data_IF_841540385606
#
_entry.id   IF_841540385606
#
_cell.length_a   1.000
_cell.length_b   1.000
_cell.length_c   1.000
_cell.angle_alpha   90.00
_cell.angle_beta   90.00
_cell.angle_gamma   90.00
#
_symmetry.space_group_name_H-M   'P 1'
#
loop_
_entity.id
_entity.type
_entity.pdbx_description
1 polymer ?
#
# COMPACT_ATOMS: atom_id res chain seq x y z
N UNK A 1 70.77 -16.68 35.75
CA UNK A 1 72.36 -17.63 35.63
C UNK A 1 71.34 -18.76 34.86
N UNK A 2 71.83 -19.31 33.82
CA UNK A 2 71.54 -19.21 32.11
C UNK A 2 71.12 -20.76 31.79
N UNK A 3 70.31 -20.90 30.37
CA UNK A 3 70.81 -21.68 29.47
C UNK A 3 70.73 -20.82 27.79
N UNK A 4 71.76 -20.72 27.06
CA UNK A 4 72.01 -19.74 26.36
C UNK A 4 71.92 -21.09 25.04
N UNK A 5 71.48 -21.06 23.87
CA UNK A 5 72.19 -21.69 22.51
C UNK A 5 71.83 -20.43 21.81
N UNK A 6 73.12 -20.01 20.71
CA UNK A 6 73.19 -19.04 20.07
C UNK A 6 73.51 -19.92 18.80
N UNK A 7 72.47 -19.60 17.50
CA UNK A 7 73.28 -20.28 15.83
C UNK A 7 72.51 -19.19 15.36
N UNK A 8 73.55 -18.26 14.26
CA UNK A 8 72.71 -17.56 13.71
C UNK A 8 72.65 -18.37 12.01
N UNK A 9 71.55 -17.30 11.24
CA UNK A 9 72.09 -17.16 10.02
C UNK A 9 70.31 -16.80 9.26
N UNK A 10 70.25 -15.40 8.98
CA UNK A 10 69.87 -14.61 7.74
C UNK A 10 68.91 -15.39 7.08
N UNK A 11 67.45 -14.58 7.19
CA UNK A 11 66.67 -14.46 6.37
C UNK A 11 65.54 -13.13 6.71
N UNK A 12 65.42 -12.57 5.96
CA UNK A 12 64.65 -11.24 6.08
C UNK A 12 63.32 -11.95 5.80
N UNK A 13 62.28 -11.54 6.83
CA UNK A 13 61.17 -11.27 7.56
C UNK A 13 60.58 -9.91 6.58
N UNK A 14 59.72 -10.18 5.31
CA UNK A 14 58.16 -9.57 5.32
C UNK A 14 57.12 -9.35 6.42
N UNK A 15 57.27 -8.05 7.28
CA UNK A 15 55.82 -8.43 7.78
C UNK A 15 54.61 -8.14 6.80
N UNK A 16 53.90 -9.25 7.02
CA UNK A 16 52.80 -9.40 6.46
C UNK A 16 51.83 -9.43 7.66
N UNK A 17 51.20 -8.24 8.02
CA UNK A 17 50.05 -8.37 8.83
C UNK A 17 48.86 -9.18 8.45
N UNK A 18 48.83 -9.87 9.06
CA UNK A 18 47.88 -10.93 8.77
C UNK A 18 46.78 -10.50 10.45
N UNK A 19 46.10 -10.11 9.53
CA UNK A 19 44.85 -9.74 10.45
C UNK A 19 44.13 -11.09 10.68
N UNK A 20 43.91 -11.09 11.85
CA UNK A 20 42.87 -12.24 12.57
C UNK A 20 41.64 -11.96 12.17
N UNK A 21 41.45 -12.59 10.94
CA UNK A 21 39.38 -12.89 10.98
C UNK A 21 38.95 -13.57 12.21
N UNK A 22 38.19 -12.48 12.98
CA UNK A 22 37.18 -12.92 14.01
C UNK A 22 36.17 -13.27 13.39
N UNK A 23 35.45 -14.83 12.93
CA UNK A 23 34.28 -15.42 12.92
C UNK A 23 33.50 -15.62 14.05
N UNK A 24 33.15 -14.34 14.66
CA UNK A 24 32.04 -14.27 15.96
C UNK A 24 30.72 -14.36 15.30
N UNK A 25 29.99 -15.02 15.15
CA UNK A 25 28.54 -15.62 15.09
C UNK A 25 27.94 -14.45 16.94
N UNK A 26 27.84 -13.36 17.24
CA UNK A 26 27.36 -12.47 17.72
C UNK A 26 25.51 -12.36 17.47
N UNK A 27 24.78 -13.06 18.51
CA UNK A 27 23.07 -12.47 18.71
C UNK A 27 23.36 -10.59 18.68
N UNK A 28 24.16 -9.99 19.05
CA UNK A 28 24.09 -8.80 19.58
C UNK A 28 24.46 -7.66 18.16
N UNK A 29 24.65 -8.67 16.88
CA UNK A 29 24.88 -7.16 15.55
C UNK A 29 23.19 -6.96 15.65
N UNK A 30 22.09 -7.05 15.55
CA UNK A 30 20.60 -7.54 15.43
C UNK A 30 20.01 -6.24 15.95
N UNK A 31 21.07 -6.03 17.21
CA UNK A 31 20.57 -5.15 18.38
C UNK A 31 20.57 -3.53 17.58
N UNK A 32 21.84 -3.50 17.34
CA UNK A 32 22.33 -2.60 16.91
C UNK A 32 22.04 -2.01 15.37
N UNK A 33 21.38 -2.50 14.59
CA UNK A 33 21.06 -2.37 13.79
C UNK A 33 19.44 -1.21 13.61
N UNK A 34 18.68 -2.18 14.24
CA UNK A 34 17.20 -1.35 15.02
C UNK A 34 17.24 -0.01 15.52
N UNK A 35 18.71 0.09 16.26
CA UNK A 35 18.62 1.27 16.70
C UNK A 35 18.82 3.14 15.89
N UNK A 36 19.12 2.33 14.22
CA UNK A 36 19.73 3.39 13.55
C UNK A 36 18.78 4.76 13.66
N UNK A 37 17.37 4.21 13.35
CA UNK A 37 16.34 4.96 12.97
C UNK A 37 15.79 6.00 14.14
N UNK A 38 15.87 5.18 14.96
CA UNK A 38 15.00 5.88 16.34
C UNK A 38 16.19 6.52 17.13
N UNK A 39 17.64 5.85 16.82
CA UNK A 39 18.28 6.85 17.52
C UNK A 39 18.58 8.31 17.10
N UNK A 40 18.63 8.26 15.58
CA UNK A 40 19.17 9.28 15.13
C UNK A 40 17.22 10.33 14.84
N UNK A 41 16.81 9.61 15.02
CA UNK A 41 15.15 10.83 15.17
C UNK A 41 14.81 11.24 16.43
N UNK A 42 15.60 10.44 17.52
CA UNK A 42 15.31 10.80 18.90
C UNK A 42 16.81 12.48 18.90
N UNK A 43 17.67 12.18 18.49
CA UNK A 43 18.96 12.82 18.82
C UNK A 43 18.88 14.03 17.74
N UNK A 44 17.84 14.26 17.05
CA UNK A 44 17.69 15.45 15.59
C UNK A 44 16.49 15.91 16.66
N UNK A 45 15.52 15.27 17.27
CA UNK A 45 14.19 15.42 17.24
C UNK A 45 13.30 16.62 15.58
N UNK A 46 13.60 15.22 15.32
CA UNK A 46 13.12 15.51 13.65
C UNK A 46 11.08 15.87 13.97
N UNK A 47 10.85 16.86 13.25
CA UNK A 47 9.66 17.11 13.54
C UNK A 47 8.73 16.36 12.62
N UNK A 48 9.83 15.58 11.41
CA UNK A 48 9.27 14.80 9.95
C UNK A 48 9.33 13.47 10.71
N UNK A 49 9.95 13.29 11.48
CA UNK A 49 9.78 11.75 12.46
C UNK A 49 10.63 10.86 11.60
N UNK A 50 10.66 9.20 12.45
CA UNK A 50 11.55 8.23 11.41
C UNK A 50 11.68 8.39 10.29
N UNK A 51 10.16 8.02 9.77
CA UNK A 51 10.42 7.77 8.34
C UNK A 51 11.13 9.06 7.46
N UNK A 52 11.44 9.94 7.76
CA UNK A 52 12.36 11.01 7.08
C UNK A 52 13.53 10.49 7.05
N UNK A 53 14.05 9.71 8.45
CA UNK A 53 15.87 9.09 8.44
C UNK A 53 15.87 7.67 7.46
N UNK A 54 14.43 7.34 7.22
CA UNK A 54 14.16 5.86 6.74
C UNK A 54 14.43 6.24 4.97
N UNK A 55 13.64 7.08 4.79
CA UNK A 55 13.51 7.57 3.53
C UNK A 55 15.16 7.81 3.09
N UNK A 56 15.73 8.72 4.14
CA UNK A 56 17.10 9.44 3.56
C UNK A 56 18.06 8.38 3.08
N UNK A 57 18.20 7.31 4.25
CA UNK A 57 18.88 5.80 4.43
C UNK A 57 18.53 4.99 2.74
N UNK A 58 17.05 4.78 1.92
CA UNK A 58 17.22 4.31 1.14
C UNK A 58 17.57 5.74 -0.13
N UNK A 59 17.02 6.59 -0.28
CA UNK A 59 17.82 7.33 -1.37
C UNK A 59 19.50 7.37 -1.19
N UNK A 60 19.81 7.24 -0.07
CA UNK A 60 21.49 7.13 -0.26
C UNK A 60 22.18 5.56 -0.52
N UNK A 61 21.20 4.62 -0.24
CA UNK A 61 21.28 3.78 -1.37
C UNK A 61 21.04 2.98 -2.87
N UNK A 62 19.55 3.86 -2.45
CA UNK A 62 19.25 3.86 -4.09
C UNK A 62 20.47 4.22 -4.87
N UNK A 63 20.77 5.41 -4.92
CA UNK A 63 21.44 6.67 -5.24
C UNK A 63 23.04 6.76 -5.02
N UNK A 64 24.06 6.07 -4.66
CA UNK A 64 25.24 6.34 -4.10
C UNK A 64 25.96 7.57 -4.95
N UNK A 65 26.33 8.22 -3.45
CA UNK A 65 27.18 8.98 -3.98
C UNK A 65 25.89 10.51 -4.24
N UNK A 66 24.45 10.37 -3.79
CA UNK A 66 23.57 11.58 -3.77
C UNK A 66 25.06 13.09 -2.85
N UNK A 67 24.17 14.16 -3.55
CA UNK A 67 24.71 15.26 -3.08
C UNK A 67 23.57 15.31 -2.03
N UNK A 68 23.72 16.15 -0.95
CA UNK A 68 22.82 17.01 0.42
C UNK A 68 21.78 17.50 -0.21
N UNK A 69 21.64 18.47 -1.01
CA UNK A 69 20.76 19.08 -1.84
C UNK A 69 19.74 18.27 -2.90
N UNK A 70 20.43 17.01 -3.33
CA UNK A 70 19.64 16.34 -3.69
C UNK A 70 18.72 15.54 -2.67
N UNK A 71 19.10 14.80 -1.82
CA UNK A 71 18.96 13.97 -0.59
C UNK A 71 17.74 15.56 -0.22
N UNK A 72 18.12 15.97 -0.28
CA UNK A 72 17.07 17.07 0.75
C UNK A 72 15.12 17.25 -0.49
N UNK A 73 15.72 17.36 -1.44
CA UNK A 73 14.80 17.59 -2.81
C UNK A 73 14.10 16.26 -2.51
N UNK A 74 14.61 15.07 -2.66
CA UNK A 74 14.25 13.92 -2.97
C UNK A 74 13.43 12.98 -1.66
N UNK A 75 13.87 13.95 -0.34
CA UNK A 75 12.76 13.27 0.88
C UNK A 75 12.06 14.58 1.26
N UNK A 76 12.13 15.23 0.15
CA UNK A 76 10.96 16.46 0.76
C UNK A 76 11.46 17.45 1.94
N UNK A 77 12.83 17.62 2.44
CA UNK A 77 13.20 18.28 3.72
C UNK A 77 13.71 19.83 3.79
N UNK A 78 13.72 20.31 4.23
CA UNK A 78 14.89 21.46 4.24
C UNK A 78 16.18 21.19 4.00
N UNK A 79 16.93 21.52 3.58
CA UNK A 79 18.26 21.37 3.16
C UNK A 79 19.14 21.36 4.64
N UNK A 80 19.09 22.66 5.15
CA UNK A 80 19.48 21.95 7.35
C UNK A 80 19.25 20.38 7.84
N UNK A 81 18.02 20.30 7.39
CA UNK A 81 17.28 19.27 8.33
C UNK A 81 17.95 18.15 7.76
N UNK A 82 18.20 18.03 6.04
CA UNK A 82 18.65 16.95 5.56
C UNK A 82 20.51 16.87 5.88
N UNK A 83 20.87 17.95 6.11
CA UNK A 83 22.26 18.06 6.56
C UNK A 83 22.73 17.28 7.87
N UNK A 84 21.66 17.53 8.66
CA UNK A 84 21.30 16.89 10.43
C UNK A 84 21.12 15.53 10.04
N UNK A 85 20.38 14.99 9.80
CA UNK A 85 19.82 13.69 9.45
C UNK A 85 21.20 12.96 9.22
N UNK A 86 22.02 13.55 7.95
CA UNK A 86 23.10 13.06 7.57
C UNK A 86 24.04 12.77 8.13
N UNK A 87 24.35 13.89 9.13
CA UNK A 87 25.73 14.45 9.84
C UNK A 87 25.32 13.00 10.92
N UNK A 88 24.14 12.74 11.33
CA UNK A 88 24.08 12.25 12.67
C UNK A 88 23.90 10.21 12.23
N UNK A 89 23.66 10.16 11.21
CA UNK A 89 23.89 8.81 10.55
C UNK A 89 25.09 8.37 10.24
N UNK A 90 25.89 9.13 9.64
CA UNK A 90 27.55 9.05 9.81
C UNK A 90 27.80 9.35 11.09
N UNK A 91 28.00 9.93 11.85
CA UNK A 91 28.31 9.75 13.35
C UNK A 91 27.99 8.41 13.75
N UNK A 92 27.14 7.75 13.76
CA UNK A 92 25.83 6.52 13.93
C UNK A 92 27.09 5.18 13.33
N UNK A 93 27.30 5.40 11.92
CA UNK A 93 28.02 4.57 10.75
C UNK A 93 27.46 3.97 10.15
N UNK A 94 26.23 4.67 9.66
CA UNK A 94 25.68 4.25 8.88
C UNK A 94 25.98 4.99 7.52
N UNK A 95 26.31 5.97 7.46
CA UNK A 95 26.82 6.83 6.09
C UNK A 95 28.06 7.30 5.98
N UNK A 96 28.83 7.49 5.22
CA UNK A 96 30.30 8.08 4.92
C UNK A 96 30.35 8.83 3.84
N UNK A 97 30.59 9.93 4.18
CA UNK A 97 30.96 11.24 3.12
C UNK A 97 31.96 11.01 2.15
N UNK A 98 31.77 11.23 0.76
CA UNK A 98 32.68 10.73 -0.22
C UNK A 98 33.51 11.77 -1.31
N UNK A 99 33.03 11.30 -2.17
CA UNK A 99 32.83 12.55 -3.78
C UNK A 99 30.83 13.01 -3.52
N UNK A 100 30.25 12.23 -2.34
CA UNK A 100 28.76 12.35 -2.10
C UNK A 100 28.39 11.47 -0.79
N UNK A 101 27.64 11.34 -0.66
CA UNK A 101 26.85 10.54 0.26
C UNK A 101 26.66 9.57 0.20
N UNK A 102 27.21 8.27 0.42
CA UNK A 102 27.37 7.02 0.29
C UNK A 102 26.34 5.84 1.82
N UNK A 103 26.29 5.26 1.45
CA UNK A 103 25.75 3.58 2.32
C UNK A 103 27.53 3.38 2.85
N UNK A 104 27.92 3.14 4.17
CA UNK A 104 28.81 2.43 4.49
C UNK A 104 28.21 0.80 4.56
N UNK A 105 29.15 -0.13 4.78
CA UNK A 105 29.16 -1.81 4.84
C UNK A 105 27.73 -1.96 5.56
N UNK A 106 27.51 -1.45 7.03
CA UNK A 106 26.70 -1.21 8.21
C UNK A 106 25.59 -0.89 7.70
N UNK A 107 25.56 0.30 6.66
CA UNK A 107 24.20 1.00 6.62
C UNK A 107 23.29 0.08 5.18
N UNK A 108 24.50 -0.01 4.12
CA UNK A 108 23.80 -0.93 3.48
C UNK A 108 23.05 -2.12 3.77
N UNK A 109 24.22 -3.17 4.39
CA UNK A 109 23.53 -3.98 5.39
C UNK A 109 22.13 -3.81 6.15
N UNK A 110 22.19 -2.52 6.82
CA UNK A 110 20.60 -2.21 7.50
C UNK A 110 19.47 -2.63 5.85
N UNK A 111 19.80 -1.29 5.35
CA UNK A 111 18.65 -1.47 3.96
C UNK A 111 18.43 -2.73 3.26
N UNK A 112 19.44 -3.43 3.31
CA UNK A 112 18.88 -4.72 2.77
C UNK A 112 18.71 -5.76 3.54
N UNK A 113 18.77 -5.40 4.80
CA UNK A 113 18.51 -6.64 5.54
C UNK A 113 16.57 -6.32 6.55
N UNK A 114 17.39 -4.81 6.78
CA UNK A 114 16.07 -4.51 8.19
C UNK A 114 14.78 -4.10 6.98
N UNK A 115 15.15 -2.98 6.18
CA UNK A 115 14.17 -2.47 5.27
C UNK A 115 13.37 -3.15 3.56
N UNK A 116 14.75 -4.28 4.49
CA UNK A 116 13.69 -5.25 3.02
C UNK A 116 14.23 -5.14 1.61
N UNK A 117 15.15 -4.26 1.52
CA UNK A 117 15.46 -3.81 0.08
C UNK A 117 16.58 -5.34 -0.80
N UNK A 118 16.99 -6.02 0.08
CA UNK A 118 18.19 -6.88 -0.22
C UNK A 118 17.52 -7.63 -1.45
N UNK A 119 18.36 -8.16 -2.78
CA UNK A 119 18.75 -8.33 -3.70
C UNK A 119 17.11 -8.05 -4.71
N UNK A 120 16.64 -7.18 -4.96
CA UNK A 120 15.20 -6.29 -4.94
C UNK A 120 16.18 -5.60 -6.45
N UNK A 121 15.44 -5.44 -7.82
CA UNK A 121 15.53 -4.91 -9.06
C UNK A 121 15.56 -3.51 -8.88
N UNK A 122 17.06 -3.00 -8.96
CA UNK A 122 17.23 -1.39 -8.49
C UNK A 122 16.95 -0.37 -9.97
N UNK A 123 17.12 -1.47 -10.65
CA UNK A 123 16.81 -0.50 -12.36
C UNK A 123 15.25 -0.64 -12.65
N UNK A 124 14.70 -1.73 -12.67
CA UNK A 124 12.92 -1.65 -12.43
C UNK A 124 12.58 -0.76 -11.50
N UNK A 125 12.59 -0.96 -10.26
CA UNK A 125 12.09 0.21 -9.45
C UNK A 125 12.92 1.58 -9.57
N UNK A 126 13.69 2.26 -10.30
CA UNK A 126 14.09 3.52 -10.75
C UNK A 126 13.37 3.80 -11.86
N UNK A 127 13.32 2.66 -12.38
CA UNK A 127 12.25 3.24 -14.06
C UNK A 127 11.08 3.58 -13.81
N UNK A 128 10.02 2.49 -12.34
CA UNK A 128 8.87 2.29 -12.61
C UNK A 128 8.53 4.09 -11.44
N UNK A 129 9.13 4.07 -10.29
CA UNK A 129 8.81 5.20 -9.77
C UNK A 129 9.41 6.62 -10.64
N UNK A 130 9.80 6.76 -11.91
CA UNK A 130 10.53 8.10 -12.88
C UNK A 130 9.50 8.22 -13.70
N UNK A 131 8.76 6.92 -14.91
CA UNK A 131 8.01 7.57 -15.06
C UNK A 131 6.76 6.22 -15.42
N UNK A 132 5.37 7.51 -14.85
CA UNK A 132 4.00 6.65 -14.56
C UNK A 132 3.68 5.98 -15.70
N UNK A 133 3.87 5.84 -17.05
CA UNK A 133 3.99 4.74 -18.03
C UNK A 133 4.42 3.50 -18.33
N UNK A 134 5.64 3.38 -17.91
CA UNK A 134 6.74 2.70 -18.05
C UNK A 134 6.33 1.46 -17.92
N UNK A 135 5.66 1.18 -16.71
CA UNK A 135 4.84 -0.36 -16.13
C UNK A 135 4.34 -1.13 -17.13
N UNK A 136 4.05 -0.39 -18.58
CA UNK A 136 3.37 -1.32 -19.52
C UNK A 136 4.58 -1.75 -20.71
N UNK A 137 5.76 -0.83 -20.54
CA UNK A 137 6.69 -2.02 -21.17
C UNK A 137 7.74 -2.85 -20.28
N UNK A 138 8.00 -2.53 -19.04
CA UNK A 138 8.80 -2.88 -17.81
C UNK A 138 8.43 -3.95 -17.64
N UNK A 139 7.03 -4.50 -17.36
CA UNK A 139 6.08 -5.64 -16.46
C UNK A 139 5.39 -6.40 -17.75
N UNK A 140 5.53 -5.98 -19.10
CA UNK A 140 4.66 -6.64 -20.33
C UNK A 140 4.79 -8.06 -20.31
N UNK A 141 5.70 -8.92 -20.13
CA UNK A 141 5.69 -9.84 -19.72
C UNK A 141 4.86 -10.47 -18.61
N UNK A 142 4.30 -9.96 -17.55
CA UNK A 142 3.54 -10.60 -16.71
C UNK A 142 2.24 -9.89 -17.26
N UNK A 143 1.80 -9.32 -17.53
CA UNK A 143 0.51 -8.39 -17.94
C UNK A 143 -0.50 -9.47 -17.95
N UNK A 144 0.16 -10.61 -19.22
CA UNK A 144 -0.99 -11.70 -19.52
C UNK A 144 -1.17 -12.54 -18.23
N UNK A 145 -0.47 -12.58 -17.23
CA UNK A 145 -0.99 -13.63 -16.33
C UNK A 145 -1.53 -12.63 -15.55
N UNK A 146 -1.45 -11.27 -14.84
CA UNK A 146 -1.88 -10.79 -14.24
C UNK A 146 -3.64 -10.44 -14.41
N UNK A 147 -3.61 -9.73 -15.65
CA UNK A 147 -5.14 -9.89 -16.79
C UNK A 147 -6.01 -10.92 -16.74
N UNK A 148 -4.96 -12.13 -16.55
CA UNK A 148 -6.27 -13.39 -16.14
C UNK A 148 -6.96 -13.31 -15.11
N UNK A 149 -5.94 -13.09 -14.15
CA UNK A 149 -6.37 -13.35 -12.60
C UNK A 149 -7.64 -11.59 -12.43
N UNK A 150 -7.27 -11.20 -13.11
CA UNK A 150 -8.27 -9.90 -13.42
C UNK A 150 -9.89 -10.13 -13.63
N UNK A 151 -9.89 -11.02 -14.73
CA UNK A 151 -10.80 -11.77 -15.56
C UNK A 151 -11.12 -12.62 -14.64
N UNK A 152 -10.75 -13.29 -13.80
CA UNK A 152 -11.45 -14.20 -12.67
C UNK A 152 -11.67 -14.01 -11.85
N UNK A 153 -11.75 -12.41 -11.05
CA UNK A 153 -12.48 -12.14 -10.41
C UNK A 153 -13.61 -12.70 -9.88
N UNK A 154 -14.04 -12.44 -8.59
CA UNK A 154 -15.92 -12.38 -8.26
C UNK A 154 -16.33 -11.36 -8.70
N UNK A 155 -17.63 -11.89 -9.63
CA UNK A 155 -18.92 -11.15 -9.71
C UNK A 155 -18.98 -9.63 -8.41
N UNK A 156 -19.05 -8.71 -9.10
CA UNK A 156 -19.24 -7.70 -7.84
C UNK A 156 -20.33 -7.65 -7.34
N UNK A 157 -21.16 -7.40 -5.77
CA UNK A 157 -21.91 -7.50 -5.38
C UNK A 157 -22.08 -5.80 -4.38
N UNK A 158 -23.33 -5.03 -5.67
CA UNK A 158 -23.32 -3.54 -5.90
C UNK A 158 -23.95 -3.37 -4.68
N UNK A 159 -24.42 -4.19 -3.53
CA UNK A 159 -25.33 -3.93 -2.46
C UNK A 159 -24.51 -3.37 -1.10
N UNK A 160 -23.25 -3.80 -1.51
CA UNK A 160 -22.38 -3.64 -0.51
C UNK A 160 -21.28 -2.07 -1.23
N UNK A 161 -22.39 -1.58 -2.62
CA UNK A 161 -20.90 -0.74 -3.01
C UNK A 161 -20.03 -1.04 -4.12
N UNK A 162 -19.47 -2.53 -4.07
CA UNK A 162 -18.32 -3.37 -5.03
C UNK A 162 -18.24 -2.57 -6.07
N UNK A 163 -17.69 -2.24 -6.78
CA UNK A 163 -16.45 -1.48 -8.24
C UNK A 163 -15.44 -2.22 -8.65
N UNK A 164 -15.92 -2.91 -9.98
CA UNK A 164 -14.96 -3.73 -10.56
C UNK A 164 -13.79 -2.21 -11.32
N UNK A 165 -12.91 -1.53 -10.39
CA UNK A 165 -11.33 -1.26 -10.83
C UNK A 165 -10.97 -1.75 -11.95
N UNK A 166 -10.30 -1.22 -12.67
CA UNK A 166 -9.41 -2.04 -14.28
C UNK A 166 -8.17 -2.26 -13.49
N UNK A 167 -7.19 -3.43 -13.97
CA UNK A 167 -6.33 -3.95 -13.65
C UNK A 167 -4.92 -2.62 -13.72
N UNK A 168 -5.18 -2.01 -14.57
CA UNK A 168 -4.38 -1.16 -14.66
C UNK A 168 -4.31 -0.22 -13.58
N UNK A 169 -6.00 0.02 -13.03
CA UNK A 169 -6.22 1.21 -11.55
C UNK A 169 -5.34 0.67 -10.75
N UNK A 170 -5.29 -1.03 -10.43
CA UNK A 170 -4.83 -1.82 -9.09
C UNK A 170 -3.32 -1.81 -9.49
N UNK A 171 -2.65 -2.23 -10.28
CA UNK A 171 -0.96 -2.22 -10.43
C UNK A 171 -0.73 -0.64 -10.52
N UNK A 172 -1.43 0.38 -10.73
CA UNK A 172 -1.18 1.56 -10.87
C UNK A 172 -0.94 2.39 -8.89
N UNK A 173 -1.68 1.51 -8.66
CA UNK A 173 -2.14 1.74 -6.79
C UNK A 173 -0.76 1.12 -6.11
N UNK A 174 -0.74 0.05 -6.18
CA UNK A 174 0.89 -0.92 -6.08
C UNK A 174 1.84 0.10 -6.36
N UNK A 175 1.85 0.23 -7.33
CA UNK A 175 3.45 1.44 -7.95
C UNK A 175 3.34 2.73 -7.40
N UNK A 176 1.97 3.31 -6.97
CA UNK A 176 2.14 4.45 -6.34
C UNK A 176 2.55 4.02 -4.54
N UNK A 177 2.53 3.44 -4.29
CA UNK A 177 3.38 2.50 -2.60
C UNK A 177 4.44 2.24 -3.11
N UNK A 178 4.74 1.76 -4.51
CA UNK A 178 6.42 2.06 -4.73
C UNK A 178 7.16 3.23 -4.37
N UNK A 179 6.25 4.40 -5.22
CA UNK A 179 6.56 5.98 -5.06
C UNK A 179 6.85 6.06 -3.99
N UNK A 180 6.02 5.99 -2.92
CA UNK A 180 6.43 6.23 -1.73
C UNK A 180 7.07 5.37 -0.87
N UNK A 181 7.79 4.80 -0.98
CA UNK A 181 8.08 3.81 -0.42
C UNK A 181 7.65 2.99 0.67
N UNK A 182 5.93 2.78 0.68
CA UNK A 182 5.38 2.62 1.47
C UNK A 182 5.05 0.92 1.42
N UNK A 183 5.53 0.48 0.33
CA UNK A 183 5.44 -0.79 -0.12
C UNK A 183 6.54 -2.63 0.19
N UNK A 184 8.08 -1.97 -0.04
CA UNK A 184 9.33 -2.76 0.00
C UNK A 184 9.83 -2.80 1.84
N UNK A 185 9.50 -4.01 2.14
CA UNK A 185 9.26 -4.36 3.44
C UNK A 185 8.66 -3.77 4.51
N UNK A 186 7.16 -3.38 3.86
CA UNK A 186 6.46 -3.03 4.55
C UNK A 186 5.29 -3.96 5.15
N UNK A 187 4.61 -3.93 6.05
CA UNK A 187 3.09 -4.40 6.50
C UNK A 187 2.45 -3.72 6.12
N UNK A 188 1.29 -3.96 4.85
CA UNK A 188 0.01 -3.38 4.47
C UNK A 188 -1.22 -4.09 4.62
N UNK A 189 -1.90 -3.13 4.57
CA UNK A 189 -3.62 -3.76 5.02
C UNK A 189 -4.19 -3.11 3.63
N UNK A 190 -4.98 -3.98 3.51
CA UNK A 190 -6.36 -3.78 2.15
C UNK A 190 -7.78 -3.89 3.34
N UNK A 191 -7.96 -2.38 3.66
CA UNK A 191 -9.43 -2.63 4.21
C UNK A 191 -10.37 -2.39 2.94
N UNK A 192 -11.04 -3.34 2.77
CA UNK A 192 -11.86 -3.63 1.89
C UNK A 192 -10.77 -3.91 0.41
N UNK A 193 -10.95 -5.15 -0.59
CA UNK A 193 -10.33 -5.61 -1.65
C UNK A 193 -10.50 -6.12 -2.78
N UNK A 194 -12.10 -5.92 -3.14
CA UNK A 194 -12.37 -5.92 -4.42
C UNK A 194 -11.82 -5.80 -5.27
N UNK A 195 -11.37 -4.60 -5.58
CA UNK A 195 -9.95 -4.30 -6.55
C UNK A 195 -8.80 -4.70 -6.41
N UNK A 196 -8.66 -5.76 -5.97
CA UNK A 196 -7.34 -6.65 -5.74
C UNK A 196 -5.94 -6.32 -5.79
N UNK A 197 -6.02 -5.21 -5.16
CA UNK A 197 -4.74 -4.21 -4.39
C UNK A 197 -3.41 -5.17 -3.99
N UNK A 198 -4.34 -6.57 -3.43
CA UNK A 198 -3.79 -7.05 -2.46
C UNK A 198 -2.54 -8.11 -3.57
N UNK A 199 -3.05 -8.20 -4.66
CA UNK A 199 -2.88 -9.26 -5.59
C UNK A 199 -1.66 -8.66 -6.95
N UNK A 200 -2.16 -6.93 -6.99
CA UNK A 200 -1.48 -5.90 -7.54
C UNK A 200 0.27 -5.83 -6.91
N UNK A 201 0.03 -5.89 -5.79
CA UNK A 201 1.19 -5.35 -4.97
C UNK A 201 1.91 -6.84 -4.90
N UNK A 202 1.62 -7.92 -4.90
CA UNK A 202 1.83 -9.20 -4.65
C UNK A 202 2.48 -9.80 -6.19
N UNK A 203 1.80 -8.90 -7.14
CA UNK A 203 2.74 -9.11 -8.56
C UNK A 203 3.82 -8.32 -8.24
N UNK A 204 3.90 -6.98 -8.52
CA UNK A 204 4.49 -5.93 -8.59
C UNK A 204 6.12 -6.58 -7.41
N UNK A 205 5.77 -7.49 -6.42
CA UNK A 205 6.93 -7.46 -5.28
C UNK A 205 7.48 -8.67 -6.33
N UNK A 206 6.55 -9.78 -7.00
CA UNK A 206 7.17 -10.80 -7.77
C UNK A 206 8.33 -10.38 -8.70
N UNK A 207 8.12 -9.36 -9.34
CA UNK A 207 9.00 -8.69 -10.35
C UNK A 207 9.85 -7.98 -9.64
N UNK A 208 9.99 -7.17 -8.58
CA UNK A 208 10.61 -6.40 -8.42
C UNK A 208 12.22 -7.60 -7.67
N UNK A 209 11.57 -9.02 -7.41
CA UNK A 209 12.53 -9.80 -6.53
C UNK A 209 12.69 -11.01 -7.35
N UNK A 210 13.14 -11.22 -8.54
CA UNK A 210 12.97 -12.21 -9.75
C UNK A 210 13.76 -12.84 -8.98
N UNK A 211 13.55 -14.04 -8.84
CA UNK A 211 14.47 -15.64 -8.85
C UNK A 211 14.64 -15.37 -7.30
N UNK A 212 13.56 -14.78 -6.37
CA UNK A 212 13.61 -14.54 -4.77
C UNK A 212 12.30 -14.60 -4.17
N UNK A 213 11.79 -15.46 -4.56
CA UNK A 213 10.32 -15.49 -4.01
C UNK A 213 9.43 -16.16 -2.88
N UNK A 214 9.72 -15.06 -1.68
CA UNK A 214 9.91 -15.22 -0.58
C UNK A 214 11.21 -14.54 0.32
N UNK A 215 12.10 -13.64 -0.38
CA UNK A 215 12.95 -13.15 0.46
C UNK A 215 12.39 -11.03 0.50
N UNK A 216 11.28 -10.89 -0.14
CA UNK A 216 11.09 -9.49 0.20
C UNK A 216 10.16 -9.52 1.54
N UNK A 217 10.33 -8.73 2.32
CA UNK A 217 10.07 -8.77 3.59
C UNK A 217 8.39 -8.19 4.10
N UNK A 218 8.14 -7.84 2.75
CA UNK A 218 6.21 -7.39 3.00
C UNK A 218 5.49 -8.11 3.24
N UNK A 219 4.53 -8.03 3.44
CA UNK A 219 3.23 -8.49 4.40
C UNK A 219 2.13 -7.57 3.68
N UNK A 220 1.39 -8.43 3.32
CA UNK A 220 -0.07 -8.08 2.63
C UNK A 220 -0.73 -8.57 3.61
N UNK A 221 -2.20 -8.17 3.87
CA UNK A 221 -3.01 -8.51 5.03
C UNK A 221 -4.30 -7.91 3.97
N UNK A 222 -5.38 -8.61 3.86
CA UNK A 222 -6.76 -8.22 3.50
C UNK A 222 -8.24 -8.20 4.45
N UNK A 223 -8.53 -7.42 4.97
CA UNK A 223 -9.53 -7.48 5.95
C UNK A 223 -11.41 -6.90 4.91
N UNK A 224 -11.67 -8.13 4.49
CA UNK A 224 -13.20 -7.70 3.55
C UNK A 224 -14.46 -8.52 4.38
N UNK A 225 -15.69 -8.51 4.00
CA UNK A 225 -16.54 -8.94 4.51
C UNK A 225 -17.09 -10.23 3.73
N UNK A 226 -16.49 -9.48 2.77
CA UNK A 226 -17.37 -10.34 1.38
C UNK A 226 -16.08 -11.89 1.12
N UNK A 227 -16.47 -13.19 1.44
CA UNK A 227 -15.90 -14.38 1.31
C UNK A 227 -15.32 -14.76 0.23
N UNK A 228 -16.09 -14.57 -0.98
CA UNK A 228 -16.05 -14.86 -2.57
C UNK A 228 -14.54 -14.33 -2.53
N UNK A 229 -14.45 -13.04 -2.35
CA UNK A 229 -13.19 -12.23 -2.97
C UNK A 229 -11.79 -12.63 -2.04
N UNK A 230 -11.99 -12.94 -0.77
CA UNK A 230 -11.05 -13.39 0.61
C UNK A 230 -10.53 -15.25 -0.10
N UNK A 231 -11.47 -15.87 -0.40
CA UNK A 231 -10.87 -17.07 -1.22
C UNK A 231 -10.12 -17.01 -2.39
N UNK A 232 -10.98 -16.01 -3.22
CA UNK A 232 -10.24 -15.87 -4.43
C UNK A 232 -8.87 -15.11 -4.17
N UNK A 233 -8.45 -14.25 -3.58
CA UNK A 233 -7.04 -13.80 -3.26
C UNK A 233 -6.28 -14.42 -2.42
N UNK A 234 -6.75 -15.25 -1.67
CA UNK A 234 -5.95 -16.48 -1.50
C UNK A 234 -5.27 -17.23 -2.28
N UNK A 235 -6.24 -18.12 -3.27
CA UNK A 235 -5.71 -19.02 -4.60
C UNK A 235 -5.42 -18.05 -5.13
N UNK A 236 -5.07 -16.83 -5.40
CA UNK A 236 -4.31 -16.17 -6.88
C UNK A 236 -3.11 -15.76 -6.13
N UNK A 237 -3.06 -15.44 -4.88
CA UNK A 237 -2.24 -15.40 -3.90
C UNK A 237 -0.81 -15.74 -3.68
N UNK A 238 -1.37 -17.65 -3.56
CA UNK A 238 -0.51 -18.72 -3.77
C UNK A 238 -0.30 -18.84 -5.32
N UNK A 239 -0.44 -19.00 -6.10
CA UNK A 239 -0.46 -19.29 -7.46
C UNK A 239 0.77 -18.15 -7.70
N UNK A 240 0.75 -17.17 -7.64
CA UNK A 240 1.70 -16.09 -7.91
C UNK A 240 3.17 -16.47 -7.02
N UNK A 241 3.10 -17.27 -5.74
CA UNK A 241 4.37 -17.50 -4.56
C UNK A 241 4.54 -15.80 -4.13
N UNK A 242 3.45 -15.14 -3.81
CA UNK A 242 3.50 -14.03 -3.02
C UNK A 242 1.97 -13.63 -2.16
N UNK A 243 1.68 -14.53 -1.25
CA UNK A 243 0.71 -14.78 -0.56
C UNK A 243 0.13 -13.82 0.63
N UNK A 244 -1.03 -13.53 0.60
CA UNK A 244 -1.82 -12.60 1.06
C UNK A 244 -2.42 -13.26 2.22
N UNK A 245 -2.68 -12.66 3.84
CA UNK A 245 -3.40 -13.45 4.88
C UNK A 245 -4.75 -12.30 5.10
N UNK A 246 -5.57 -13.27 4.15
CA UNK A 246 -7.39 -12.85 4.41
C UNK A 246 -8.08 -13.21 5.63
N UNK A 247 -8.77 -11.80 6.22
CA UNK A 247 -9.62 -11.88 7.54
C UNK A 247 -10.46 -11.45 7.13
N UNK A 248 -11.96 -12.24 7.76
CA UNK A 248 -13.14 -12.10 7.01
C UNK A 248 -13.84 -10.96 8.55
N UNK A 249 -14.04 -9.60 8.06
CA UNK A 249 -14.23 -8.45 9.31
C UNK A 249 -15.13 -7.89 8.50
N UNK A 250 -16.59 -7.88 9.36
CA UNK A 250 -17.51 -6.77 8.88
C UNK A 250 -16.65 -5.46 9.23
N UNK A 251 -16.51 -4.36 8.72
CA UNK A 251 -16.32 -3.25 8.86
C UNK A 251 -17.08 -2.23 10.03
N UNK A 252 -18.36 -2.81 10.36
CA UNK A 252 -18.88 -1.78 10.68
C UNK A 252 -18.46 -2.04 12.54
N UNK A 253 -18.13 -3.01 12.45
CA UNK A 253 -17.50 -3.42 13.86
C UNK A 253 -16.32 -3.39 14.29
N UNK A 254 -15.31 -3.44 14.55
CA UNK A 254 -14.13 -2.98 15.54
C UNK A 254 -13.38 -3.86 14.83
N UNK A 255 -11.94 -3.54 14.49
CA UNK A 255 -11.36 -4.42 14.23
C UNK A 255 -10.65 -5.42 14.84
N UNK A 256 -10.05 -6.94 14.31
CA UNK A 256 -10.36 -7.61 15.31
C UNK A 256 -9.01 -7.54 15.99
N UNK A 257 -8.25 -7.63 16.87
CA UNK A 257 -7.37 -7.41 17.91
C UNK A 257 -6.00 -7.74 17.19
N UNK A 258 -5.95 -8.72 16.43
CA UNK A 258 -4.20 -9.04 16.21
C UNK A 258 -4.49 -8.03 14.68
N UNK A 259 -4.62 -7.14 14.36
CA UNK A 259 -5.07 -6.32 13.16
C UNK A 259 -4.63 -4.79 13.40
N UNK A 260 -5.04 -4.64 15.19
CA UNK A 260 -4.56 -3.53 15.22
C UNK A 260 -2.97 -3.14 15.62
N UNK A 261 -2.56 -1.74 15.26
CA UNK A 261 -1.31 -0.92 15.68
C UNK A 261 -0.53 -1.80 14.87
N UNK A 262 -0.49 -2.08 13.95
CA UNK A 262 0.81 -3.03 13.64
C UNK A 262 1.32 -2.79 12.23
N UNK A 263 0.37 -2.18 11.48
CA UNK A 263 0.57 -1.75 10.10
C UNK A 263 1.20 -0.57 9.58
N UNK A 264 1.85 -0.45 8.63
CA UNK A 264 2.78 0.70 8.01
C UNK A 264 2.16 1.54 7.15
N UNK A 265 1.07 1.43 6.39
CA UNK A 265 -0.24 1.70 5.76
C UNK A 265 -0.73 0.92 5.17
N UNK A 266 -2.24 1.46 4.64
CA UNK A 266 -2.98 0.80 4.09
C UNK A 266 -3.62 1.32 2.71
N UNK A 267 -4.49 0.44 2.05
CA UNK A 267 -5.40 1.23 0.95
C UNK A 267 -6.99 0.83 1.01
N UNK A 268 -7.53 1.45 0.73
CA UNK A 268 -8.90 1.49 0.82
C UNK A 268 -9.50 2.40 0.16
N UNK A 269 -11.21 1.67 -0.91
CA UNK A 269 -12.11 2.12 -1.80
C UNK A 269 -13.33 2.22 -1.46
N UNK A 270 -13.43 2.89 -0.26
CA UNK A 270 -14.92 3.04 0.60
C UNK A 270 -16.18 3.53 0.05
N UNK A 271 -17.65 2.94 0.55
CA UNK A 271 -18.39 3.58 0.18
C UNK A 271 -18.30 4.75 0.15
N UNK A 272 -19.30 5.23 -1.29
CA UNK A 272 -18.71 6.82 -1.79
C UNK A 272 -20.08 7.83 -1.07
N UNK A 273 -20.37 7.25 0.15
CA UNK A 273 -20.69 8.13 1.63
C UNK A 273 -20.26 8.87 2.39
N UNK A 274 -20.23 9.85 3.10
CA UNK A 274 -19.20 10.23 4.00
C UNK A 274 -19.07 9.01 5.24
N UNK A 275 -20.25 8.94 5.33
CA UNK A 275 -19.78 7.80 6.43
C UNK A 275 -19.25 6.91 6.18
N UNK A 276 -19.35 5.89 5.46
CA UNK A 276 -18.52 5.11 4.98
C UNK A 276 -17.40 5.58 4.53
N UNK A 277 -16.91 6.49 3.96
CA UNK A 277 -15.49 6.97 3.94
C UNK A 277 -15.03 7.37 5.50
N UNK A 278 -15.36 7.71 6.52
CA UNK A 278 -15.10 8.03 7.63
C UNK A 278 -14.71 6.47 8.64
N UNK A 279 -15.81 5.76 8.37
CA UNK A 279 -15.84 4.49 8.89
C UNK A 279 -14.66 3.80 8.50
N UNK A 280 -14.46 3.60 7.04
CA UNK A 280 -13.17 2.72 6.43
C UNK A 280 -11.70 3.44 7.03
N UNK A 281 -12.05 5.06 6.87
CA UNK A 281 -10.37 5.45 7.38
C UNK A 281 -10.41 5.07 8.85
N UNK A 282 -11.13 5.04 9.47
CA UNK A 282 -11.16 5.26 11.08
C UNK A 282 -10.90 3.50 11.59
N UNK A 283 -10.87 2.53 10.60
CA UNK A 283 -10.47 1.28 10.89
C UNK A 283 -9.07 0.63 10.45
N UNK A 284 -8.75 1.15 9.06
CA UNK A 284 -7.34 1.63 8.56
C UNK A 284 -6.58 2.45 9.53
N UNK A 285 -6.89 3.22 9.99
CA UNK A 285 -6.19 4.14 11.47
C UNK A 285 -6.13 3.14 12.51
N UNK A 286 -7.69 2.48 12.65
CA UNK A 286 -6.78 1.47 13.56
C UNK A 286 -5.91 0.31 13.85
N UNK A 287 -5.83 0.29 12.66
CA UNK A 287 -4.93 -1.16 11.88
C UNK A 287 -3.45 -0.32 12.55
N UNK A 288 -3.30 0.82 12.08
CA UNK A 288 -1.65 1.27 11.66
C UNK A 288 -0.99 1.26 13.25
N UNK A 289 0.68 1.72 12.98
CA UNK A 289 1.42 1.55 13.82
C UNK A 289 0.91 3.49 14.24
N UNK A 290 1.16 3.72 15.57
CA UNK A 290 0.83 4.60 16.26
C UNK A 290 2.71 5.54 15.80
N UNK A 291 2.61 6.09 14.66
CA UNK A 291 3.62 6.57 14.24
C UNK A 291 3.27 7.73 13.19
N UNK A 292 3.71 8.81 13.05
CA UNK A 292 3.53 10.07 12.42
C UNK A 292 4.11 9.78 11.04
N UNK A 293 3.86 10.29 10.19
CA UNK A 293 4.54 10.05 8.29
C UNK A 293 3.67 8.67 8.10
N UNK A 294 3.30 7.86 8.38
CA UNK A 294 2.88 6.53 7.62
C UNK A 294 1.84 7.14 6.29
N UNK A 295 1.66 6.13 5.44
CA UNK A 295 0.99 6.47 3.86
C UNK A 295 -0.77 6.19 4.26
N UNK A 296 -1.66 6.32 3.66
CA UNK A 296 -2.81 5.96 3.49
C UNK A 296 -3.21 6.16 2.34
N UNK A 297 -3.85 5.21 1.48
CA UNK A 297 -4.30 5.72 -0.14
C UNK A 297 -5.20 5.04 -0.34
N UNK A 298 -5.85 6.62 -0.13
CA UNK A 298 -8.26 6.45 -0.34
C UNK A 298 -7.97 6.42 -1.75
N UNK A 299 -8.73 6.16 -2.18
CA UNK A 299 -9.79 5.69 -3.02
C UNK A 299 -10.86 6.53 -3.45
N UNK A 300 -11.06 7.61 -4.09
CA UNK A 300 -12.55 8.37 -3.60
C UNK A 300 -13.27 8.87 -5.01
N UNK A 301 -15.00 8.75 -4.82
CA UNK A 301 -15.62 9.50 -6.01
C UNK A 301 -14.91 10.98 -6.02
N UNK A 302 -14.98 11.94 -7.55
CA UNK A 302 -14.88 13.27 -7.68
C UNK A 302 -16.27 13.86 -6.64
N UNK A 303 -16.25 15.06 -6.14
CA UNK A 303 -17.63 15.71 -5.07
C UNK A 303 -17.36 17.11 -5.99
N UNK A 304 -18.83 17.98 -5.52
CA UNK A 304 -19.02 18.95 -5.80
C UNK A 304 -17.80 19.67 -4.83
N UNK A 305 -17.30 21.07 -5.08
CA UNK A 305 -16.96 22.39 -4.18
C UNK A 305 -16.93 21.57 -2.52
N UNK A 306 -18.78 22.12 -2.54
CA UNK A 306 -19.15 22.05 -1.20
C UNK A 306 -18.95 20.04 -0.09
N UNK A 307 -19.87 19.34 -0.62
CA UNK A 307 -18.87 17.94 -1.03
C UNK A 307 -17.47 17.44 -0.25
N UNK A 308 -16.56 18.06 -1.30
CA UNK A 308 -15.27 17.86 -1.09
C UNK A 308 -15.16 18.52 -0.34
N UNK A 309 -15.08 19.82 0.41
CA UNK A 309 -14.86 20.70 1.55
C UNK A 309 -15.28 19.93 3.10
N UNK A 310 -16.55 19.51 3.03
CA UNK A 310 -16.55 18.48 3.84
C UNK A 310 -15.88 17.30 4.37
N UNK A 311 -15.97 16.42 2.97
CA UNK A 311 -14.79 15.45 2.78
C UNK A 311 -13.32 15.85 3.73
N UNK A 312 -12.69 17.09 2.97
CA UNK A 312 -11.23 17.54 3.81
C UNK A 312 -11.53 17.92 5.34
N UNK A 313 -12.47 18.70 5.67
CA UNK A 313 -12.64 18.68 7.22
C UNK A 313 -12.69 17.83 7.83
N UNK A 314 -13.50 16.29 7.30
CA UNK A 314 -13.02 14.89 8.10
C UNK A 314 -11.89 14.65 7.64
N UNK A 315 -11.22 14.55 6.86
CA UNK A 315 -9.61 13.99 7.02
C UNK A 315 -9.12 14.98 8.07
N UNK A 316 -9.47 16.21 8.06
CA UNK A 316 -8.50 17.25 9.06
C UNK A 316 -8.84 16.92 10.89
N UNK A 317 -10.36 16.29 10.82
CA UNK A 317 -10.51 16.35 12.26
C UNK A 317 -10.39 14.81 12.66
N UNK A 318 -9.84 13.67 11.48
CA UNK A 318 -8.88 12.70 11.70
C UNK A 318 -7.26 12.76 12.27
N UNK A 319 -7.41 14.35 12.20
CA UNK A 319 -5.88 14.85 12.37
C UNK A 319 -4.95 14.12 11.40
N UNK A 320 -5.48 14.06 9.82
CA UNK A 320 -4.42 13.42 8.83
C UNK A 320 -4.30 15.19 7.79
N UNK A 321 -3.47 15.04 7.17
CA UNK A 321 -2.50 15.31 6.00
C UNK A 321 -3.08 15.15 4.54
N UNK A 322 -3.74 15.60 3.62
CA UNK A 322 -3.17 15.55 2.37
C UNK A 322 -2.05 15.62 1.98
N UNK A 323 -1.07 15.01 1.33
CA UNK A 323 -0.01 15.04 0.66
C UNK A 323 -0.06 15.28 -1.00
N UNK A 324 -1.23 14.22 -1.60
CA UNK A 324 -1.19 14.59 -2.97
C UNK A 324 -2.68 14.42 -2.84
N UNK A 325 -3.57 14.73 -4.44
CA UNK A 325 -4.61 14.38 -4.91
C UNK A 325 -4.58 14.14 -5.87
N UNK A 326 -4.54 13.29 -6.53
CA UNK A 326 -4.51 12.75 -8.44
C UNK A 326 -5.78 12.65 -8.87
N UNK A 327 -6.07 13.40 -9.70
CA UNK A 327 -7.63 13.38 -10.13
C UNK A 327 -7.35 12.25 -11.25
N UNK A 328 -8.51 11.59 -11.66
CA UNK A 328 -8.92 10.36 -12.47
C UNK A 328 -7.51 9.49 -12.24
N UNK A 329 -7.03 9.07 -11.51
CA UNK A 329 -6.09 7.96 -11.11
C UNK A 329 -6.80 6.62 -11.18
N UNK A 330 -8.34 6.64 -10.59
CA UNK A 330 -9.06 5.12 -10.98
C UNK A 330 -9.79 5.01 -12.06
N UNK A 331 -9.55 3.92 -12.78
CA UNK A 331 -10.64 3.90 -13.61
C UNK A 331 -11.56 2.40 -13.52
N UNK A 332 -12.85 2.26 -14.19
CA UNK A 332 -13.59 1.48 -13.54
C UNK A 332 -14.50 0.78 -14.67
N UNK A 333 -14.94 -0.57 -14.51
CA UNK A 333 -15.27 -0.95 -15.12
C UNK A 333 -17.00 -0.86 -15.54
N UNK A 334 -17.65 -0.70 -16.95
CA UNK A 334 -19.50 -1.13 -16.37
C UNK A 334 -19.93 0.52 -16.53
N UNK A 335 -19.33 1.70 -16.24
CA UNK A 335 -20.29 3.08 -16.25
C UNK A 335 -19.65 3.76 -17.31
N UNK A 336 -19.99 3.60 -18.66
CA UNK A 336 -19.08 5.00 -19.55
C UNK A 336 -19.92 5.90 -19.56
N UNK A 337 -21.28 5.98 -19.12
CA UNK A 337 -21.79 7.21 -19.22
C UNK A 337 -21.59 8.38 -18.29
N UNK A 338 -21.18 8.07 -16.81
CA UNK A 338 -20.58 9.22 -16.12
C UNK A 338 -19.33 9.40 -15.56
N UNK A 339 -18.63 9.09 -16.91
CA UNK A 339 -16.54 9.12 -16.49
C UNK A 339 -16.14 7.91 -16.47
N UNK A 340 -16.20 6.72 -15.31
CA UNK A 340 -15.96 6.06 -14.82
C UNK A 340 -14.56 6.38 -13.95
N UNK A 341 -14.45 7.24 -13.46
CA UNK A 341 -13.08 7.58 -12.69
C UNK A 341 -13.58 8.39 -11.30
N UNK A 342 -12.50 8.11 -10.92
CA UNK A 342 -12.04 8.57 -8.98
C UNK A 342 -10.98 9.37 -8.78
N UNK A 343 -10.42 9.77 -8.12
CA UNK A 343 -9.63 10.30 -7.54
C UNK A 343 -8.70 9.68 -6.71
N UNK A 344 -6.96 9.61 -6.53
CA UNK A 344 -6.28 8.58 -6.02
C UNK A 344 -5.78 9.92 -4.76
N UNK A 345 -6.10 9.73 -3.13
CA UNK A 345 -5.89 10.75 -2.49
C UNK A 345 -4.77 10.00 -1.41
N UNK A 346 -3.25 10.38 -1.33
CA UNK A 346 -2.74 10.01 -0.16
C UNK A 346 -2.07 10.80 0.71
N UNK A 347 -2.71 10.30 1.75
CA UNK A 347 -2.58 10.84 3.51
C UNK A 347 -1.74 10.79 4.09
N UNK A 348 -1.37 11.71 5.14
CA UNK A 348 0.03 10.94 5.88
C UNK A 348 -0.89 11.24 7.23
N UNK A 349 -0.67 10.27 8.33
CA UNK A 349 -0.82 10.46 9.44
C UNK A 349 0.31 11.37 10.23
N UNK A 350 -0.02 12.28 11.18
CA UNK A 350 0.46 13.01 12.20
C UNK A 350 0.08 12.51 13.72
N UNK A 351 0.87 13.11 14.67
CA UNK A 351 1.13 12.70 16.26
C UNK A 351 -0.48 13.00 16.45
N UNK A 352 -1.73 13.49 15.76
CA UNK A 352 -2.78 13.47 16.18
C UNK A 352 -3.70 12.85 15.39
N UNK A 353 -3.21 12.09 14.83
CA UNK A 353 -3.78 11.37 14.03
C UNK A 353 -4.60 9.90 15.56
N UNK A 354 -6.05 10.07 14.61
CA UNK A 354 -7.52 9.41 15.76
C UNK A 354 -8.34 8.69 14.66
N UNK A 355 -8.49 7.64 15.06
CA UNK A 355 -9.92 7.17 14.29
C UNK A 355 -11.19 7.95 14.86
N UNK A 356 -11.80 8.31 14.36
CA UNK A 356 -13.01 9.00 15.06
C UNK A 356 -14.46 8.31 15.20
N UNK A 357 -14.47 6.91 14.79
CA UNK A 357 -15.19 5.81 15.23
C UNK A 357 -14.39 4.67 15.62
N UNK A 358 -14.85 4.28 17.03
CA UNK A 358 -13.85 3.20 17.95
C UNK A 358 -14.93 2.51 17.96
N UNK A 359 -16.01 2.65 18.14
CA UNK A 359 -17.14 1.91 18.60
C UNK A 359 -18.06 0.95 17.13
N UNK A 360 -18.92 -0.14 17.54
CA UNK A 360 -19.38 -0.48 16.21
C UNK A 360 -20.49 0.59 15.57
N UNK A 361 -20.66 0.36 14.36
CA UNK A 361 -21.11 1.62 13.65
C UNK A 361 -22.71 1.20 12.79
N UNK A 362 -23.45 1.32 12.67
CA UNK A 362 -24.95 1.04 13.06
C UNK A 362 -25.31 1.58 11.95
N UNK A 363 -25.65 2.80 11.89
CA UNK A 363 -25.77 3.79 10.38
C UNK A 363 -25.58 2.75 9.14
N UNK A 364 -26.00 3.30 7.98
CA UNK A 364 -26.27 3.44 6.55
C UNK A 364 -24.88 4.21 6.26
N UNK A 365 -24.28 3.11 5.46
CA UNK A 365 -22.67 3.48 5.11
C UNK A 365 -22.46 3.23 3.69
N UNK A 366 -23.84 2.45 2.94
CA UNK A 366 -23.43 2.03 1.77
C UNK A 366 -24.47 2.87 0.65
N UNK A 367 -24.31 3.52 -0.48
CA UNK A 367 -24.95 4.47 -1.28
C UNK A 367 -26.29 3.80 -1.58
N UNK A 368 -26.41 2.40 -1.91
CA UNK A 368 -27.89 2.05 -1.64
C UNK A 368 -28.93 2.65 -0.65
N UNK A 369 -28.24 2.17 0.73
CA UNK A 369 -28.73 2.58 2.27
C UNK A 369 -29.29 3.94 2.10
N UNK A 370 -28.19 4.93 1.55
CA UNK A 370 -28.39 6.31 1.66
C UNK A 370 -29.28 7.11 0.68
N UNK A 371 -29.21 6.63 -0.30
CA UNK A 371 -29.74 6.69 -1.56
C UNK A 371 -30.84 5.91 -1.72
N UNK A 372 -31.71 5.41 -1.33
CA UNK A 372 -32.71 4.54 -1.54
C UNK A 372 -33.60 4.80 -3.06
N UNK A 373 -32.84 4.07 -3.66
CA UNK A 373 -33.83 3.81 -5.40
C UNK A 373 -34.25 2.89 -5.51
N UNK A 374 -35.42 2.90 -6.15
CA UNK A 374 -36.29 2.24 -6.97
C UNK A 374 -36.21 2.41 -8.56
N UNK A 375 -36.17 1.34 -9.27
CA UNK A 375 -35.54 1.67 -10.35
C UNK A 375 -36.42 0.52 -11.51
N UNK A 376 -36.99 1.02 -12.53
CA UNK A 376 -38.23 0.08 -13.14
C UNK A 376 -37.06 -0.37 -14.54
N UNK A 377 -37.36 -2.09 -14.72
CA UNK A 377 -36.66 -2.50 -15.78
C UNK A 377 -37.81 -3.06 -16.77
N UNK A 378 -37.55 -3.12 -18.05
CA UNK A 378 -38.93 -3.71 -18.72
C UNK A 378 -38.04 -4.78 -19.81
N UNK A 379 -38.76 -6.00 -19.66
CA UNK A 379 -37.71 -7.25 -20.34
C UNK A 379 -37.83 -7.32 -21.84
N UNK A 380 -37.01 -7.64 -22.42
CA UNK A 380 -36.93 -6.78 -23.97
C UNK A 380 -37.80 -7.89 -24.45
N UNK A 381 -38.43 -9.30 -24.42
CA UNK A 381 -38.58 -9.87 -24.85
C UNK A 381 -40.45 -9.75 -24.55
N UNK A 382 -40.70 -9.54 -23.90
CA UNK A 382 -42.36 -9.50 -23.22
C UNK A 382 -42.97 -8.35 -23.06
N UNK A 383 -42.02 -7.15 -22.78
CA UNK A 383 -42.28 -6.10 -22.13
C UNK A 383 -42.69 -5.81 -20.74
N UNK A 384 -42.83 -6.74 -20.16
CA UNK A 384 -43.03 -6.85 -18.60
C UNK A 384 -41.69 -5.70 -17.75
N UNK A 385 -42.82 -5.30 -17.16
CA UNK A 385 -41.73 -4.04 -16.25
C UNK A 385 -41.69 -4.69 -15.00
N UNK A 386 -40.85 -4.90 -14.31
CA UNK A 386 -40.06 -5.16 -13.48
C UNK A 386 -39.43 -4.23 -12.06
N UNK A 387 -39.74 -4.02 -10.90
CA UNK A 387 -39.26 -3.10 -9.87
C UNK A 387 -38.07 -3.88 -9.36
N UNK A 388 -36.70 -3.13 -9.48
CA UNK A 388 -35.53 -4.05 -8.77
C UNK A 388 -34.96 -2.46 -7.93
N UNK A 389 -34.58 -3.05 -6.65
CA UNK A 389 -34.22 -2.04 -5.44
C UNK A 389 -35.02 -2.20 -4.58
N UNK A 390 -35.55 -1.37 -4.17
CA UNK A 390 -36.12 -0.38 -2.58
C UNK A 390 -37.76 -0.83 -2.97
N UNK A 391 -38.05 -2.19 -2.03
CA UNK A 391 -39.38 -2.51 -1.94
C UNK A 391 -39.53 -2.79 -3.60
N UNK A 392 -38.30 -3.71 -4.51
CA UNK A 392 -38.88 -4.94 -5.16
C UNK A 392 -38.81 -6.03 -5.09
N UNK A 393 -38.96 -7.07 -5.89
CA UNK A 393 -38.69 -8.58 -5.76
C UNK A 393 -37.76 -8.94 -5.46
N UNK A 394 -36.71 -7.95 -6.29
CA UNK A 394 -35.27 -8.59 -6.51
C UNK A 394 -34.48 -7.24 -6.08
N UNK A 395 -33.35 -7.23 -5.56
CA UNK A 395 -32.53 -6.17 -5.16
C UNK A 395 -31.58 -6.02 -6.01
N UNK A 396 -31.23 -6.45 -7.01
CA UNK A 396 -30.07 -5.93 -8.64
C UNK A 396 -30.60 -6.23 -9.61
N UNK A 397 -30.18 -5.82 -10.82
CA UNK A 397 -30.38 -6.11 -12.01
C UNK A 397 -29.91 -7.63 -11.87
N UNK A 398 -28.63 -8.04 -11.79
CA UNK A 398 -28.22 -8.99 -11.89
C UNK A 398 -28.91 -10.13 -11.23
N UNK A 399 -29.45 -10.29 -10.32
CA UNK A 399 -30.24 -11.39 -9.02
C UNK A 399 -31.68 -11.27 -10.41
N UNK A 400 -32.41 -10.42 -11.15
CA UNK A 400 -33.25 -10.48 -11.60
C UNK A 400 -33.17 -10.92 -13.26
N UNK A 401 -31.84 -10.84 -13.29
CA UNK A 401 -31.44 -11.41 -14.85
C UNK A 401 -31.21 -13.28 -14.62
N UNK A 402 -30.36 -13.51 -13.31
CA UNK A 402 -30.22 -14.69 -13.03
C UNK A 402 -31.34 -15.82 -12.53
N UNK A 403 -33.00 -14.82 -12.11
CA UNK A 403 -34.36 -15.27 -12.08
C UNK A 403 -34.72 -15.62 -13.24
N UNK A 404 -35.09 -14.64 -14.29
CA UNK A 404 -35.05 -14.59 -15.42
C UNK A 404 -36.73 -13.64 -15.00
N UNK A 405 -37.40 -13.24 -16.24
CA UNK A 405 -38.42 -13.01 -16.52
C UNK A 405 -39.60 -13.41 -15.76
N UNK A 406 -40.64 -12.92 -14.56
CA UNK A 406 -41.14 -13.88 -14.37
C UNK A 406 -42.42 -14.32 -14.96
N UNK A 407 -42.34 -13.60 -16.15
CA UNK A 407 -43.89 -13.68 -17.37
C UNK A 407 -42.80 -14.94 -18.40
N UNK A 408 -41.57 -14.78 -19.07
CA UNK A 408 -41.41 -15.37 -20.06
C UNK A 408 -40.00 -15.85 -20.06
N UNK A 409 -39.24 -16.07 -18.65
CA UNK A 409 -38.32 -16.78 -18.79
C UNK A 409 -36.85 -15.82 -19.39
N UNK A 410 -37.36 -15.08 -19.90
CA UNK A 410 -36.08 -14.22 -21.05
C UNK A 410 -35.14 -13.47 -19.55
N UNK A 411 -34.20 -12.86 -19.55
CA UNK A 411 -32.68 -12.61 -18.65
C UNK A 411 -32.28 -11.35 -19.19
N UNK A 412 -32.55 -10.73 -20.19
CA UNK A 412 -32.36 -8.95 -20.94
C UNK A 412 -33.59 -8.03 -20.31
N UNK A 413 -33.05 -7.07 -20.26
CA UNK A 413 -34.01 -5.73 -19.71
C UNK A 413 -33.35 -4.65 -19.98
N UNK A 414 -34.08 -3.86 -20.16
CA UNK A 414 -33.96 -2.11 -19.50
C UNK A 414 -34.16 -1.39 -19.34
N UNK A 415 -33.76 -0.28 -18.70
CA UNK A 415 -33.73 0.15 -17.30
C UNK A 415 -34.27 1.51 -18.22
N UNK A 416 -35.89 1.76 -17.52
CA UNK A 416 -36.93 2.32 -18.08
C UNK A 416 -37.26 3.96 -17.11
N UNK A 417 -36.64 3.89 -16.07
CA UNK A 417 -36.80 4.44 -14.72
C UNK A 417 -36.13 4.38 -13.75
N UNK A 418 -35.79 5.84 -12.81
CA UNK A 418 -35.05 5.95 -11.86
C UNK A 418 -36.22 6.59 -10.93
N UNK A 419 -36.09 6.52 -9.43
CA UNK A 419 -37.33 6.59 -8.46
C UNK A 419 -36.47 7.17 -7.43
N UNK A 420 -35.95 8.10 -6.69
CA UNK A 420 -35.35 7.84 -5.18
C UNK A 420 -36.75 8.05 -4.41
N UNK A 421 -36.58 7.02 -3.35
CA UNK A 421 -37.37 6.56 -2.33
C UNK A 421 -37.22 7.63 -0.82
#
# INVERSE_FOLDING_TARGET
MPRSFLFSKGRRWTFVHLCPFWHLTEPGRVDLLREFTQAVAANVRLEEGERAVEQTMVECYLKPGISTKELARKTVLPVPVAAAIKKELIRAGALVQKDGVHCSPEGKAYVEDELGYGGFDQDLYRKLITDPLCWRSELDDGLPVLRELFRERPQEDVRIDQSKCTMETSLKRAILGLREQSLIGKRILCVGDDDLVSISIGFLLTRLFPGNAGKHRTRIEVADIDLRFLDYIRSASEQMGAVAECHQADLRQSLPPALRGRFDCFYTDPPYTLQGMTLFLSRGIEALRRKKGLSIFLSFAHKSPDASLEMQRELVRMGLTVKEMIPFFNEYEGAEIIGNRSQMIVLQTTDSTAPPITLPFEDAIYTGDVKRTRRTYICKRCGRAEAVGYGGAHGTIEELKRAGCPSCGHDTFDLTGRTRV
#
